data_IF_778671024242
#
_entry.id   IF_778671024242
#
_cell.length_a   1.000
_cell.length_b   1.000
_cell.length_c   1.000
_cell.angle_alpha   90.00
_cell.angle_beta   90.00
_cell.angle_gamma   90.00
#
_symmetry.space_group_name_H-M   'P 1'
#
loop_
_entity.id
_entity.type
_entity.pdbx_description
1 polymer ?
#
# COMPACT_ATOMS: atom_id res chain seq x y z
N UNK A 1 -5.66 10.20 19.54
CA UNK A 1 -6.39 10.29 17.71
C UNK A 1 -7.69 9.72 17.12
N UNK A 2 -8.25 10.41 15.83
CA UNK A 2 -9.08 10.41 15.63
C UNK A 2 -9.46 9.14 14.52
N UNK A 3 -10.84 8.61 14.77
CA UNK A 3 -10.88 7.97 13.90
C UNK A 3 -11.82 8.58 12.49
N UNK A 4 -11.48 8.32 11.49
CA UNK A 4 -12.39 8.82 10.38
C UNK A 4 -13.90 7.94 10.18
N UNK A 5 -14.61 8.53 9.77
CA UNK A 5 -15.98 8.07 9.47
C UNK A 5 -15.91 8.10 7.72
N UNK A 6 -16.55 7.08 7.22
CA UNK A 6 -16.63 7.50 5.25
C UNK A 6 -15.37 6.86 4.59
N UNK A 7 -15.30 6.60 3.18
CA UNK A 7 -14.45 5.97 2.40
C UNK A 7 -12.90 6.43 2.95
N UNK A 8 -12.40 5.42 3.60
CA UNK A 8 -10.74 5.58 3.45
C UNK A 8 -10.13 6.23 2.43
N UNK A 9 -9.46 7.78 2.68
CA UNK A 9 -8.70 8.65 1.34
C UNK A 9 -7.52 7.76 1.72
N UNK A 10 -6.10 8.72 1.03
CA UNK A 10 -5.04 8.86 0.90
C UNK A 10 -4.61 9.39 2.16
N UNK A 11 -3.35 8.41 2.84
CA UNK A 11 -3.56 9.19 3.94
C UNK A 11 -2.26 8.07 5.08
N UNK A 12 -1.52 8.36 5.68
CA UNK A 12 -1.16 7.61 6.58
C UNK A 12 -1.84 7.18 8.16
N UNK A 13 -1.71 5.55 8.36
CA UNK A 13 -2.84 5.21 9.45
C UNK A 13 -2.02 4.29 10.30
N UNK A 14 -2.60 4.91 11.72
CA UNK A 14 -2.36 3.27 12.97
C UNK A 14 -4.22 2.63 12.40
N UNK A 15 -3.33 1.29 12.33
CA UNK A 15 -4.70 0.30 11.78
C UNK A 15 -4.61 -0.71 13.10
N UNK A 16 -5.80 -0.63 13.75
CA UNK A 16 -5.97 -1.02 15.27
C UNK A 16 -7.10 -2.26 14.67
N UNK A 17 -6.76 -3.80 15.37
CA UNK A 17 -7.56 -4.59 15.08
C UNK A 17 -8.89 -4.45 16.62
N UNK A 18 -10.24 -4.53 16.29
CA UNK A 18 -11.36 -4.21 16.80
C UNK A 18 -11.64 -5.25 17.67
N UNK A 19 -11.11 -6.48 17.87
CA UNK A 19 -11.36 -7.26 18.45
C UNK A 19 -10.08 -7.29 19.62
N UNK A 20 -9.58 -7.07 19.06
CA UNK A 20 -8.17 -7.62 20.29
C UNK A 20 -7.54 -6.22 20.48
N UNK A 21 -7.62 -5.17 20.07
CA UNK A 21 -7.42 -3.92 20.25
C UNK A 21 -6.05 -3.53 20.13
N UNK A 22 -4.80 -4.54 19.42
CA UNK A 22 -3.94 -4.73 18.90
C UNK A 22 -3.69 -3.80 17.58
N UNK A 23 -2.75 -3.03 17.07
CA UNK A 23 -2.16 -2.23 16.09
C UNK A 23 -1.55 -2.98 15.54
N UNK A 24 -1.77 -2.69 13.79
CA UNK A 24 -0.86 -3.66 12.48
C UNK A 24 0.68 -3.11 13.14
N UNK A 25 1.83 -3.83 12.40
CA UNK A 25 3.35 -3.76 12.82
C UNK A 25 4.17 -4.30 11.78
N UNK A 26 5.14 -4.07 11.04
CA UNK A 26 5.79 -4.91 10.23
C UNK A 26 6.86 -5.20 11.33
N UNK A 27 7.02 -6.45 10.96
CA UNK A 27 8.04 -7.54 12.11
C UNK A 27 9.35 -7.30 11.14
N UNK A 28 10.31 -7.81 11.75
CA UNK A 28 11.84 -7.88 11.14
C UNK A 28 12.01 -8.61 10.32
N UNK A 29 10.88 -9.86 9.93
CA UNK A 29 11.17 -10.68 9.11
C UNK A 29 9.55 -10.55 7.73
N UNK A 30 9.25 -9.02 7.86
CA UNK A 30 8.86 -8.83 7.10
C UNK A 30 7.25 -9.14 6.88
N UNK A 31 6.50 -9.62 7.95
CA UNK A 31 5.36 -10.04 8.64
C UNK A 31 4.50 -9.00 9.23
N UNK A 32 3.23 -9.20 8.81
CA UNK A 32 2.61 -8.27 9.08
C UNK A 32 1.73 -8.92 10.56
N UNK A 33 2.48 -8.36 11.87
CA UNK A 33 2.08 -8.89 13.18
C UNK A 33 0.99 -7.78 14.00
N UNK A 34 0.31 -8.35 14.67
CA UNK A 34 -0.43 -7.22 15.80
C UNK A 34 0.33 -7.10 16.85
N UNK A 35 -0.01 -6.13 17.71
CA UNK A 35 1.01 -5.44 18.58
C UNK A 35 0.41 -4.44 19.18
N UNK A 36 0.37 -4.51 20.47
CA UNK A 36 -0.21 -3.90 21.83
C UNK A 36 0.55 -2.53 21.19
N UNK A 37 0.17 -0.80 21.90
CA UNK A 37 0.68 -0.08 22.19
C UNK A 37 1.64 -0.14 23.56
N UNK A 38 2.32 0.17 23.35
CA UNK A 38 3.01 0.47 24.59
C UNK A 38 2.12 1.62 25.25
N UNK A 39 1.80 1.44 27.00
CA UNK A 39 1.35 2.06 27.74
C UNK A 39 2.75 3.01 28.26
N UNK A 40 2.08 4.66 28.24
CA UNK A 40 3.13 5.42 28.08
C UNK A 40 3.77 6.14 26.90
N UNK A 41 3.85 5.09 25.68
CA UNK A 41 4.24 5.74 24.39
C UNK A 41 3.49 6.61 23.71
N UNK A 42 3.98 8.07 23.35
CA UNK A 42 2.92 9.15 22.54
C UNK A 42 3.17 8.89 21.37
N UNK A 43 4.46 8.24 20.45
CA UNK A 43 4.40 8.33 19.27
C UNK A 43 4.90 6.54 19.02
N UNK A 44 3.65 6.27 18.00
CA UNK A 44 4.31 4.94 17.49
C UNK A 44 5.73 4.74 16.45
N UNK A 45 5.83 4.03 16.38
CA UNK A 45 7.31 3.47 15.39
C UNK A 45 6.32 3.26 13.72
N UNK A 46 7.64 4.17 13.24
CA UNK A 46 7.33 4.06 11.91
C UNK A 46 7.22 2.34 10.75
N UNK A 47 7.25 1.72 12.19
CA UNK A 47 6.77 0.01 11.26
C UNK A 47 5.23 -0.14 12.09
N UNK A 48 4.63 0.85 12.32
CA UNK A 48 3.61 0.91 12.36
C UNK A 48 2.82 1.86 12.02
N UNK A 49 3.33 2.25 11.29
CA UNK A 49 2.56 3.37 10.03
C UNK A 49 2.36 3.11 8.93
N UNK A 50 1.13 2.93 8.53
CA UNK A 50 0.63 2.31 7.26
C UNK A 50 0.21 3.30 6.13
N UNK A 51 1.09 3.65 4.73
CA UNK A 51 0.26 4.38 3.71
C UNK A 51 -0.70 3.67 3.00
N UNK A 52 -1.67 4.36 2.59
CA UNK A 52 -3.15 4.04 2.28
C UNK A 52 -2.91 5.08 1.07
N UNK A 53 -2.96 4.33 -0.69
CA UNK A 53 -2.88 5.28 -1.49
C UNK A 53 -4.42 4.58 -2.65
N UNK A 54 -4.77 5.25 -2.55
CA UNK A 54 -6.52 5.31 -3.66
C UNK A 54 -5.58 5.52 -4.98
N UNK A 55 -6.28 4.53 -5.90
CA UNK A 55 -6.05 4.19 -6.85
C UNK A 55 -7.30 4.63 -7.93
N UNK A 56 -7.33 4.67 -9.26
CA UNK A 56 -8.13 5.49 -9.83
C UNK A 56 -9.57 4.65 -10.02
N UNK A 57 -9.30 2.87 -9.87
CA UNK A 57 -10.52 1.90 -9.76
C UNK A 57 -11.50 2.05 -8.37
N UNK A 58 -11.18 2.51 -7.59
CA UNK A 58 -11.39 2.67 -6.27
C UNK A 58 -10.59 1.23 -5.54
N UNK A 59 -9.68 1.33 -5.65
CA UNK A 59 -8.99 0.38 -5.06
C UNK A 59 -7.91 0.90 -4.22
N UNK A 60 -7.14 0.61 -3.35
CA UNK A 60 -5.99 1.18 -2.64
C UNK A 60 -4.66 0.09 -3.02
N UNK A 61 -3.49 0.62 -2.56
CA UNK A 61 -2.61 0.10 -2.26
C UNK A 61 -1.85 0.49 -0.77
N UNK A 62 -1.70 -0.77 0.18
CA UNK A 62 -1.48 -0.60 1.74
C UNK A 62 0.52 -0.56 1.59
N UNK A 63 1.30 0.50 1.96
CA UNK A 63 2.74 -0.14 2.22
C UNK A 63 2.86 0.14 3.72
N UNK A 64 4.18 0.37 4.56
CA UNK A 64 4.46 0.43 5.21
C UNK A 64 5.81 1.38 5.58
N UNK A 65 5.75 2.60 6.31
CA UNK A 65 6.33 3.50 6.60
C UNK A 65 7.49 3.32 6.50
N UNK A 66 8.52 1.90 7.42
CA UNK A 66 9.73 1.64 7.42
C UNK A 66 10.11 1.15 6.24
N UNK A 67 9.45 0.69 5.14
CA UNK A 67 9.84 0.23 4.19
C UNK A 67 8.55 0.83 2.86
N UNK A 68 9.28 1.51 2.58
CA UNK A 68 8.08 2.88 1.26
C UNK A 68 8.29 2.02 -0.03
N UNK A 69 9.40 1.19 0.19
CA UNK A 69 9.26 0.57 -1.70
C UNK A 69 8.62 -1.19 -1.83
N UNK A 70 7.59 -1.07 -0.59
CA UNK A 70 7.66 -2.51 -1.00
C UNK A 70 5.77 -1.99 -0.29
N UNK A 71 4.65 -3.34 -0.78
CA UNK A 71 3.26 -3.06 -0.66
C UNK A 71 3.18 -4.70 0.70
N UNK A 72 1.96 -4.32 0.88
CA UNK A 72 1.33 -5.33 1.37
C UNK A 72 0.63 -6.05 0.11
N UNK A 73 1.10 -7.35 0.26
CA UNK A 73 1.14 -8.37 -1.61
C UNK A 73 0.31 -9.59 -1.00
N UNK A 74 -0.18 -10.30 -1.76
CA UNK A 74 -0.54 -11.40 -1.55
C UNK A 74 0.40 -12.97 -2.47
N UNK A 75 0.93 -13.56 -1.60
CA UNK A 75 1.68 -14.63 -2.07
C UNK A 75 0.94 -16.01 -2.17
N UNK A 76 0.32 -16.84 -3.18
CA UNK A 76 -0.07 -18.16 -3.38
C UNK A 76 1.13 -19.39 -3.36
N UNK A 77 1.28 -20.09 -2.02
CA UNK A 77 1.74 -21.62 -2.57
C UNK A 77 1.50 -21.82 -3.60
N UNK A 78 2.58 -22.80 -4.02
CA UNK A 78 2.34 -23.90 -4.88
C UNK A 78 1.31 -24.43 -5.10
N UNK A 79 0.50 -25.11 -3.92
CA UNK A 79 -0.70 -25.59 -3.57
C UNK A 79 -2.06 -25.03 -4.33
N UNK A 80 -1.79 -24.18 -4.61
CA UNK A 80 -2.96 -22.19 -4.55
C UNK A 80 -4.12 -22.14 -3.46
N UNK A 81 -4.09 -23.13 -2.55
CA UNK A 81 -5.17 -22.85 -1.40
C UNK A 81 -4.80 -22.39 -0.29
N UNK A 82 -3.43 -21.74 -0.29
CA UNK A 82 -2.65 -21.09 0.99
C UNK A 82 -2.08 -20.23 0.01
N UNK A 83 -3.22 -19.06 0.36
CA UNK A 83 -2.80 -17.58 0.34
C UNK A 83 -2.07 -16.74 1.67
N UNK A 84 -0.89 -16.24 1.54
CA UNK A 84 -0.68 -15.34 2.83
C UNK A 84 -0.04 -13.96 2.19
N UNK A 85 -0.36 -12.83 3.38
CA UNK A 85 0.14 -11.50 3.37
C UNK A 85 1.78 -11.46 3.37
N UNK A 86 2.51 -11.07 2.32
CA UNK A 86 3.83 -10.44 2.21
C UNK A 86 4.32 -9.59 1.61
N UNK A 87 5.06 -8.91 2.61
CA UNK A 87 5.67 -7.74 1.85
C UNK A 87 6.79 -7.22 0.58
N UNK A 88 6.09 -7.54 -0.32
CA UNK A 88 7.05 -7.00 -1.63
C UNK A 88 6.58 -5.97 -2.48
N UNK A 89 8.08 -5.75 -3.23
CA UNK A 89 7.91 -4.73 -4.51
C UNK A 89 7.11 -4.79 -5.51
N UNK A 90 5.55 -5.86 -5.74
CA UNK A 90 4.74 -6.31 -6.47
C UNK A 90 3.66 -5.45 -5.85
N UNK A 91 2.72 -4.22 -5.98
CA UNK A 91 1.76 -4.14 -5.65
C UNK A 91 0.35 -5.28 -5.80
N UNK A 92 -0.51 -5.08 -4.43
CA UNK A 92 -1.57 -6.10 -4.82
C UNK A 92 -2.37 -4.82 -4.19
N UNK A 93 -3.79 -4.91 -4.72
CA UNK A 93 -5.24 -4.16 -5.36
C UNK A 93 -5.85 -4.56 -3.71
N UNK A 94 -6.02 -3.80 -2.65
CA UNK A 94 -7.09 -4.03 -1.38
C UNK A 94 -7.75 -3.38 -1.40
N UNK A 95 -9.72 -3.68 -1.28
CA UNK A 95 -10.48 -3.16 -1.21
C UNK A 95 -10.69 -2.93 0.05
N UNK A 96 -10.81 -1.50 0.87
CA UNK A 96 -11.11 -1.14 2.28
C UNK A 96 -12.35 -0.75 2.58
N UNK A 97 -13.46 -1.65 2.99
CA UNK A 97 -14.90 -0.74 2.85
C UNK A 97 -15.71 -1.51 4.40
N UNK A 98 -16.24 -0.44 4.69
CA UNK A 98 -16.81 0.36 5.83
C UNK A 98 -17.61 -0.96 6.22
N UNK A 99 -17.46 -1.72 7.03
CA UNK A 99 -18.51 -2.70 7.82
C UNK A 99 -19.90 -2.33 8.98
N UNK A 100 -19.04 -1.08 9.99
CA UNK A 100 -19.77 -0.32 11.12
C UNK A 100 -19.70 0.71 11.10
N UNK A 101 -19.80 1.68 11.30
CA UNK A 101 -19.45 2.96 11.82
C UNK A 101 -18.27 3.29 12.37
N UNK A 102 -16.84 3.57 11.33
CA UNK A 102 -15.58 3.77 12.28
C UNK A 102 -14.95 2.32 12.04
N UNK A 103 -15.31 0.83 11.62
CA UNK A 103 -15.14 0.00 11.29
C UNK A 103 -14.98 -0.44 9.81
N UNK A 104 -14.04 -1.41 10.05
CA UNK A 104 -13.50 -1.33 8.43
C UNK A 104 -12.93 -2.72 7.86
N UNK A 105 -13.28 -3.14 6.86
CA UNK A 105 -12.98 -4.77 6.37
C UNK A 105 -11.44 -4.63 5.50
N UNK A 106 -10.62 -5.02 5.25
CA UNK A 106 -9.42 -4.92 4.11
C UNK A 106 -9.73 -6.37 3.22
N UNK A 107 -10.29 -6.19 2.19
CA UNK A 107 -10.08 -7.54 1.40
C UNK A 107 -9.37 -7.35 0.16
N UNK A 108 -9.26 -8.70 -0.64
CA UNK A 108 -8.60 -8.51 -2.12
C UNK A 108 -9.65 -7.72 -2.93
N UNK A 109 -8.63 -6.97 -3.46
CA UNK A 109 -9.39 -5.57 -4.60
C UNK A 109 -9.89 -6.18 -6.25
N UNK A 110 -8.70 -6.75 -6.54
CA UNK A 110 -8.92 -7.61 -7.73
C UNK A 110 -8.46 -8.85 -7.82
N UNK A 111 -8.38 -9.97 -7.40
CA UNK A 111 -8.43 -11.13 -7.67
C UNK A 111 -8.28 -12.10 -8.21
N UNK A 112 -7.29 -12.60 -9.11
CA UNK A 112 -7.63 -13.59 -9.91
C UNK A 112 -8.57 -14.90 -10.07
N UNK A 113 -8.87 -14.86 -8.30
CA UNK A 113 -10.03 -15.88 -7.97
C UNK A 113 -11.05 -15.17 -7.91
N UNK A 114 -12.24 -16.11 -8.26
CA UNK A 114 -13.29 -15.54 -7.66
C UNK A 114 -13.53 -14.56 -6.41
N UNK A 115 -12.78 -15.35 -5.36
CA UNK A 115 -13.16 -15.31 -4.16
C UNK A 115 -12.79 -14.53 -3.60
N UNK A 116 -13.30 -13.28 -2.62
CA UNK A 116 -13.01 -12.48 -1.71
C UNK A 116 -12.12 -13.29 -0.56
N UNK A 117 -10.96 -13.03 -0.49
CA UNK A 117 -10.10 -13.05 0.76
C UNK A 117 -10.10 -12.18 1.90
N UNK A 118 -10.16 -11.86 2.73
CA UNK A 118 -10.09 -10.63 4.40
C UNK A 118 -9.31 -10.82 4.79
N UNK A 119 -8.19 -9.80 5.50
CA UNK A 119 -7.22 -9.76 6.32
C UNK A 119 -7.83 -9.93 7.63
N UNK A 120 -7.29 -11.40 8.57
CA UNK A 120 -7.51 -11.93 9.79
C UNK A 120 -6.51 -12.03 10.80
N UNK A 121 -6.93 -12.19 11.90
CA UNK A 121 -6.10 -12.24 13.18
C UNK A 121 -6.70 -13.52 13.77
N UNK A 122 -5.96 -14.77 13.56
CA UNK A 122 -6.69 -15.85 13.37
C UNK A 122 -6.86 -16.18 15.64
N UNK A 123 -5.61 -15.08 16.04
CA UNK A 123 -5.77 -15.38 17.61
C UNK A 123 -5.65 -14.34 17.93
N UNK A 124 -5.88 -13.82 19.47
CA UNK A 124 -5.91 -12.62 19.67
C UNK A 124 -4.48 -12.12 20.70
N UNK A 125 -3.52 -13.13 20.69
CA UNK A 125 -2.69 -12.97 21.16
C UNK A 125 -1.49 -11.78 20.16
N UNK A 126 -0.78 -11.50 21.28
CA UNK A 126 0.59 -10.34 20.52
C UNK A 126 1.21 -10.90 19.78
N UNK A 127 1.82 -10.73 18.41
CA UNK A 127 2.33 -11.09 17.64
C UNK A 127 1.87 -11.92 16.57
N UNK A 128 0.86 -12.02 16.84
CA UNK A 128 -0.53 -12.91 15.86
C UNK A 128 -0.34 -12.37 14.45
N UNK A 129 0.00 -12.79 13.05
CA UNK A 129 0.46 -12.50 11.78
C UNK A 129 -0.80 -12.55 11.69
N UNK A 130 -1.18 -11.75 10.93
CA UNK A 130 -1.92 -11.20 9.89
C UNK A 130 -2.41 -12.12 8.72
N UNK A 131 -3.54 -13.28 8.77
CA UNK A 131 -3.62 -13.89 7.41
C UNK A 131 -4.38 -13.46 6.49
N UNK A 132 -4.60 -14.31 5.57
CA UNK A 132 -5.88 -13.79 4.44
C UNK A 132 -6.85 -14.89 4.33
N UNK A 133 -8.26 -14.55 4.85
CA UNK A 133 -8.86 -15.87 5.02
C UNK A 133 -10.07 -15.74 3.69
N UNK A 134 -11.35 -16.36 3.63
CA UNK A 134 -12.16 -17.03 2.89
C UNK A 134 -13.53 -16.31 4.06
N UNK A 135 -13.27 -17.02 4.66
CA UNK A 135 -14.47 -16.30 6.08
C UNK A 135 -13.97 -15.05 6.56
N UNK A 136 -15.22 -14.78 7.44
CA UNK A 136 -15.40 -13.60 8.40
C UNK A 136 -15.54 -14.34 9.75
N UNK A 137 -14.62 -14.43 10.26
CA UNK A 137 -14.99 -15.73 11.39
C UNK A 137 -14.37 -14.42 13.02
N UNK A 138 -13.57 -14.21 13.03
CA UNK A 138 -12.93 -13.26 13.89
C UNK A 138 -11.67 -12.16 13.49
N UNK A 139 -11.58 -11.22 13.94
CA UNK A 139 -10.43 -10.85 14.12
C UNK A 139 -10.04 -9.69 12.66
N UNK A 140 -11.06 -9.54 11.66
CA UNK A 140 -11.41 -9.18 10.57
C UNK A 140 -11.60 -8.03 10.40
N UNK A 141 -12.44 -7.62 11.49
CA UNK A 141 -12.77 -5.49 11.26
C UNK A 141 -11.44 -4.31 11.94
N UNK A 142 -11.19 -3.81 11.37
CA UNK A 142 -10.02 -2.79 11.63
C UNK A 142 -10.46 -0.85 11.83
N UNK A 143 -10.24 -0.61 12.56
CA UNK A 143 -10.23 0.95 12.71
C UNK A 143 -9.27 1.21 12.33
N UNK A 144 -9.38 2.72 11.52
CA UNK A 144 -8.01 3.37 10.33
C UNK A 144 -7.97 4.88 11.26
N UNK A 145 -6.60 4.98 12.28
CA UNK A 145 -6.59 6.04 12.86
C UNK A 145 -5.31 6.84 11.89
N UNK A 146 -6.05 8.09 11.20
CA UNK A 146 -5.48 8.98 10.53
C UNK A 146 -4.01 9.60 11.21
N UNK A 147 -3.02 9.53 10.94
CA UNK A 147 -2.09 10.38 11.21
C UNK A 147 -1.48 11.70 10.76
N UNK A 148 -1.53 12.95 10.99
CA UNK A 148 -1.45 14.14 10.71
C UNK A 148 0.26 14.64 10.25
N UNK A 149 1.43 13.67 10.57
CA UNK A 149 2.21 13.82 10.57
C UNK A 149 2.76 12.67 8.97
N UNK A 150 2.94 13.39 8.10
CA UNK A 150 4.00 12.54 6.79
C UNK A 150 5.30 12.29 7.67
N UNK A 151 5.39 10.71 7.93
CA UNK A 151 6.97 10.49 8.09
C UNK A 151 7.66 11.54 6.99
N UNK A 152 8.97 12.13 7.27
CA UNK A 152 9.77 12.63 6.14
C UNK A 152 10.51 11.54 5.35
N UNK A 153 9.38 11.35 4.81
CA UNK A 153 9.97 9.57 4.26
C UNK A 153 10.86 10.67 2.68
N UNK A 154 11.72 10.78 2.48
CA UNK A 154 12.61 10.96 1.23
C UNK A 154 12.22 9.99 0.34
N UNK A 155 11.84 11.18 -0.94
CA UNK A 155 11.10 10.47 -2.31
C UNK A 155 12.37 9.17 -2.65
N UNK A 156 11.57 8.45 -3.38
CA UNK A 156 12.20 7.23 -3.45
C UNK A 156 13.11 7.63 -4.49
N UNK A 157 14.46 7.25 -4.71
CA UNK A 157 15.25 7.55 -5.08
C UNK A 157 15.36 7.14 -6.24
N UNK A 158 15.41 8.30 -7.65
CA UNK A 158 14.78 7.29 -9.31
C UNK A 158 16.18 6.94 -9.43
N UNK A 159 15.67 5.58 -9.98
CA UNK A 159 16.95 4.74 -10.66
C UNK A 159 17.88 5.20 -10.97
N UNK A 160 18.83 5.11 -11.53
CA UNK A 160 20.29 5.97 -11.64
C UNK A 160 20.33 6.08 -13.17
N UNK A 161 19.52 5.41 -13.72
CA UNK A 161 19.48 5.38 -15.35
C UNK A 161 18.71 7.09 -15.97
N UNK A 162 17.86 7.58 -15.26
CA UNK A 162 17.51 9.03 -15.66
C UNK A 162 18.88 10.50 -14.87
N UNK A 163 19.57 10.02 -14.16
CA UNK A 163 20.24 11.15 -13.70
C UNK A 163 20.86 11.75 -15.28
N UNK A 164 21.08 11.15 -16.53
CA UNK A 164 21.58 11.41 -17.56
C UNK A 164 21.13 12.62 -19.16
N UNK A 165 19.70 12.46 -18.23
CA UNK A 165 19.01 13.58 -19.22
C UNK A 165 19.16 14.97 -19.00
N UNK A 166 19.41 15.03 -17.37
CA UNK A 166 18.91 16.48 -16.92
C UNK A 166 20.77 17.19 -16.65
N UNK A 167 21.57 16.86 -17.33
CA UNK A 167 22.45 17.67 -17.10
C UNK A 167 22.79 19.08 -17.86
N UNK A 168 22.23 19.99 -17.26
CA UNK A 168 22.20 21.69 -18.46
C UNK A 168 23.66 21.94 -18.55
N UNK A 169 24.66 21.16 -18.32
CA UNK A 169 26.26 21.48 -18.63
C UNK A 169 25.87 21.47 -20.37
N UNK A 170 25.69 20.51 -20.59
CA UNK A 170 25.87 20.02 -22.28
C UNK A 170 25.05 21.20 -23.41
N UNK A 171 24.19 22.15 -22.45
CA UNK A 171 23.84 23.00 -23.87
C UNK A 171 24.79 24.09 -24.60
N UNK A 172 25.75 23.81 -24.85
CA UNK A 172 26.85 24.69 -26.28
C UNK A 172 25.38 25.30 -26.79
N UNK A 173 25.11 26.83 -26.98
CA UNK A 173 24.92 27.44 -27.97
C UNK A 173 24.97 27.57 -29.45
N UNK A 174 24.23 27.19 -30.34
CA UNK A 174 24.51 26.84 -31.51
C UNK A 174 23.00 28.26 -31.86
N UNK A 175 23.27 29.23 -32.47
CA UNK A 175 21.83 29.94 -32.52
C UNK A 175 20.95 29.17 -33.60
N UNK A 176 19.79 29.54 -33.60
CA UNK A 176 18.89 29.27 -34.32
C UNK A 176 18.66 30.24 -35.68
N UNK A 177 18.52 29.22 -36.62
CA UNK A 177 18.13 29.54 -38.10
C UNK A 177 16.73 30.06 -38.17
N UNK A 178 16.25 31.41 -38.86
CA UNK A 178 14.99 31.68 -38.90
C UNK A 178 14.29 31.22 -39.86
N UNK A 179 12.92 30.43 -39.23
CA UNK A 179 12.22 29.55 -40.32
C UNK A 179 11.61 28.80 -39.69
N UNK A 180 10.80 28.62 -38.91
CA UNK A 180 9.60 27.45 -38.26
C UNK A 180 9.35 27.22 -37.28
N UNK A 181 8.45 28.26 -36.95
CA UNK A 181 7.54 28.18 -36.02
C UNK A 181 6.15 26.89 -36.19
N UNK A 182 6.14 25.90 -35.60
CA UNK A 182 5.60 25.11 -35.47
C UNK A 182 5.45 24.22 -34.08
N UNK A 183 3.95 25.06 -32.91
CA UNK A 183 3.40 24.22 -31.95
C UNK A 183 2.88 22.95 -31.93
N UNK A 184 3.47 22.09 -31.85
CA UNK A 184 2.92 20.26 -31.27
C UNK A 184 2.62 20.56 -30.17
N UNK A 185 1.33 20.92 -29.84
CA UNK A 185 0.71 19.93 -28.46
C UNK A 185 -0.13 18.96 -29.14
N UNK A 186 -0.10 17.96 -27.90
CA UNK A 186 -0.52 16.52 -28.01
C UNK A 186 0.30 15.91 -28.50
N UNK A 187 0.58 14.63 -28.38
CA UNK A 187 -0.16 13.59 -26.83
C UNK A 187 0.42 12.03 -26.83
N UNK A 188 0.35 11.93 -25.32
CA UNK A 188 -0.05 10.34 -24.84
C UNK A 188 1.58 10.23 -24.82
N UNK A 189 1.96 10.00 -23.81
CA UNK A 189 3.07 8.38 -23.29
C UNK A 189 1.84 7.19 -23.65
N UNK A 190 2.64 6.12 -23.79
CA UNK A 190 2.09 4.97 -24.35
C UNK A 190 1.30 3.88 -23.16
N UNK A 191 0.05 3.47 -23.46
CA UNK A 191 -0.17 2.24 -22.62
C UNK A 191 0.77 1.12 -23.19
N UNK A 192 1.19 0.26 -22.35
CA UNK A 192 1.64 -1.29 -21.99
C UNK A 192 1.01 -1.93 -22.21
N UNK A 193 0.63 -2.81 -24.12
CA UNK A 193 0.09 -3.47 -23.60
C UNK A 193 0.77 -4.89 -22.83
N UNK A 194 -0.15 -5.27 -21.69
CA UNK A 194 0.49 -6.50 -20.98
C UNK A 194 0.48 -7.54 -22.59
N UNK A 195 1.51 -8.44 -22.27
CA UNK A 195 1.74 -9.77 -23.36
C UNK A 195 0.92 -10.61 -22.56
N UNK A 196 -0.29 -10.89 -23.78
CA UNK A 196 -0.98 -12.57 -23.72
C UNK A 196 0.11 -13.44 -24.17
N UNK A 197 0.62 -14.07 -22.99
CA UNK A 197 1.28 -15.60 -23.14
C UNK A 197 0.10 -16.50 -23.30
N UNK A 198 -0.29 -16.83 -24.30
CA UNK A 198 -1.01 -18.00 -24.86
C UNK A 198 0.46 -19.19 -25.29
N UNK A 199 0.33 -20.28 -23.91
CA UNK A 199 0.80 -21.45 -24.29
C UNK A 199 -0.03 -22.37 -22.86
#
# INVERSE_FOLDING_TARGET
>A
MTSSSGPIRNGIFLIQNVETNTFLKLSSNNRIESRPMRSGTTSPSTRMLWLVDERFDGYVTIRNAARNESYASIQYDIEGFNARIVFSQVPCSWAIAEATFSQYIIRTGNSMSSLSMYWELLDDAPGTVVTLEESQIQGFRWKFYSQRRTPTVAPPALPYSIQNIFNPSRLRTRPPRPGMYRFCACRTLPLIPCVDMNI
#
